data_IF_713712573230
#
_entry.id   IF_713712573230
#
_cell.length_a   1.000
_cell.length_b   1.000
_cell.length_c   1.000
_cell.angle_alpha   90.00
_cell.angle_beta   90.00
_cell.angle_gamma   90.00
#
_symmetry.space_group_name_H-M   'P 1'
#
loop_
_entity.id
_entity.type
_entity.pdbx_description
1 polymer ?
#
# COMPACT_ATOMS: atom_id res chain seq x y z
N UNK A 1 37.48 -4.28 1.75
CA UNK A 1 35.76 -4.51 2.64
C UNK A 1 35.66 -6.06 2.15
N UNK A 2 35.93 -7.07 3.66
CA UNK A 2 36.21 -8.35 3.48
C UNK A 2 34.33 -8.67 3.20
N UNK A 3 33.31 -8.11 3.21
CA UNK A 3 32.11 -8.60 3.49
C UNK A 3 30.65 -8.09 2.06
N UNK A 4 31.44 -7.16 1.13
CA UNK A 4 30.64 -6.78 0.49
C UNK A 4 29.70 -6.27 0.40
N UNK A 5 29.08 -5.86 1.07
CA UNK A 5 27.81 -5.56 2.46
C UNK A 5 26.94 -6.29 2.16
N UNK A 6 26.97 -7.69 2.55
CA UNK A 6 26.36 -8.96 2.57
C UNK A 6 26.38 -8.81 4.45
N UNK A 7 24.87 -8.41 4.92
CA UNK A 7 24.64 -8.36 6.29
C UNK A 7 24.55 -9.61 7.06
N UNK A 8 24.46 -11.00 6.55
CA UNK A 8 24.42 -12.31 6.84
C UNK A 8 25.98 -13.12 7.21
N UNK A 9 26.93 -11.99 6.30
CA UNK A 9 28.54 -12.71 6.66
C UNK A 9 28.95 -11.63 7.71
N UNK A 10 28.48 -10.09 7.83
CA UNK A 10 28.54 -9.39 9.17
C UNK A 10 27.93 -9.79 10.46
N UNK A 11 26.92 -10.43 10.16
CA UNK A 11 26.66 -11.06 11.17
C UNK A 11 27.21 -12.16 11.71
N UNK A 12 27.69 -13.67 11.36
CA UNK A 12 28.20 -14.32 11.20
C UNK A 12 29.54 -14.16 12.10
N UNK A 13 30.56 -12.97 10.97
CA UNK A 13 31.65 -12.45 11.22
C UNK A 13 32.02 -12.04 13.01
N UNK A 14 30.90 -11.29 13.69
CA UNK A 14 30.69 -10.65 14.33
C UNK A 14 29.74 -11.25 15.69
N UNK A 15 29.69 -12.53 15.33
CA UNK A 15 28.27 -13.15 16.07
C UNK A 15 27.08 -12.36 16.98
N UNK A 16 27.02 -11.20 15.94
CA UNK A 16 25.98 -10.90 16.82
C UNK A 16 24.14 -11.21 16.14
N UNK A 17 23.07 -10.98 16.78
CA UNK A 17 21.85 -11.36 16.04
C UNK A 17 21.37 -9.92 15.13
N UNK A 18 20.42 -10.66 14.13
CA UNK A 18 20.65 -9.64 12.83
C UNK A 18 19.75 -8.46 13.48
N UNK A 19 19.25 -7.86 14.33
CA UNK A 19 18.96 -7.05 14.85
C UNK A 19 19.99 -5.97 15.70
N UNK A 20 21.04 -6.64 16.00
CA UNK A 20 21.84 -6.13 16.43
C UNK A 20 22.93 -5.39 15.53
N UNK A 21 23.48 -6.27 14.53
CA UNK A 21 23.79 -6.08 13.12
C UNK A 21 23.58 -4.96 12.47
N UNK A 22 21.89 -5.34 12.03
CA UNK A 22 21.25 -4.21 11.33
C UNK A 22 21.86 -2.87 12.29
N UNK A 23 21.46 -2.42 13.10
CA UNK A 23 21.60 -1.41 14.63
C UNK A 23 22.90 -0.96 14.22
N UNK A 24 24.19 -1.65 14.27
CA UNK A 24 25.02 -1.26 14.60
C UNK A 24 25.96 -0.81 12.91
N UNK A 25 25.33 -1.18 11.73
CA UNK A 25 25.12 -0.69 10.09
C UNK A 25 24.85 0.74 9.90
N UNK A 26 23.21 0.47 10.72
CA UNK A 26 22.68 2.26 10.62
C UNK A 26 23.41 3.03 11.06
N UNK A 27 23.81 2.49 12.60
CA UNK A 27 24.87 3.72 13.29
C UNK A 27 26.28 3.57 12.71
N UNK A 28 26.52 3.19 12.00
CA UNK A 28 28.42 3.44 11.31
C UNK A 28 27.85 4.05 9.70
N UNK A 29 26.75 4.14 9.28
CA UNK A 29 25.85 4.76 7.52
C UNK A 29 25.67 6.11 8.79
N UNK A 30 25.54 6.16 9.91
CA UNK A 30 24.79 7.43 9.64
C UNK A 30 26.41 8.05 10.21
N UNK A 31 27.38 7.60 11.26
CA UNK A 31 28.41 8.26 11.35
C UNK A 31 29.66 9.03 10.48
N UNK A 32 29.51 7.95 9.06
CA UNK A 32 30.01 8.37 8.13
C UNK A 32 29.42 9.35 7.02
N UNK A 33 28.24 9.93 7.81
CA UNK A 33 27.18 10.57 6.88
C UNK A 33 26.99 9.71 5.42
N UNK A 34 27.00 8.57 5.42
CA UNK A 34 26.67 7.55 4.33
C UNK A 34 25.34 7.10 4.43
N UNK A 35 24.69 7.55 5.17
CA UNK A 35 23.03 7.27 5.29
C UNK A 35 21.89 7.39 4.14
N UNK A 36 22.76 7.58 2.86
CA UNK A 36 21.96 7.22 2.15
C UNK A 36 20.55 6.67 2.68
N UNK A 37 20.12 6.61 3.47
CA UNK A 37 18.71 6.79 3.51
C UNK A 37 17.74 7.44 2.57
N UNK A 38 17.42 7.44 1.17
CA UNK A 38 16.29 7.86 0.13
C UNK A 38 15.60 8.30 1.39
N UNK A 39 15.24 9.13 2.54
CA UNK A 39 14.70 9.96 2.49
C UNK A 39 15.23 11.19 1.89
N UNK A 40 13.90 10.40 0.20
CA UNK A 40 13.05 11.57 -0.24
C UNK A 40 12.20 11.73 0.96
N UNK A 41 12.44 13.15 1.97
CA UNK A 41 11.75 13.61 3.28
C UNK A 41 10.13 13.09 2.66
N UNK A 42 9.41 12.25 3.03
CA UNK A 42 8.23 12.80 2.56
C UNK A 42 7.65 13.87 3.54
N UNK A 43 6.65 14.88 2.50
CA UNK A 43 6.91 16.07 2.86
C UNK A 43 6.17 16.05 4.04
N UNK A 44 6.71 16.76 5.42
CA UNK A 44 6.19 16.87 6.70
C UNK A 44 5.21 17.85 6.54
N UNK A 45 4.31 18.21 5.53
CA UNK A 45 3.00 18.65 5.61
C UNK A 45 2.51 18.65 3.93
N UNK A 46 1.59 18.13 3.85
CA UNK A 46 0.97 17.42 2.48
C UNK A 46 0.01 18.98 2.10
N UNK A 47 0.19 19.29 1.13
CA UNK A 47 -0.72 20.29 0.86
C UNK A 47 -2.23 19.93 0.24
N UNK A 48 -2.91 19.47 1.07
CA UNK A 48 -4.87 19.41 1.03
C UNK A 48 -5.45 20.07 -0.42
N UNK A 49 -4.92 21.50 -0.46
CA UNK A 49 -5.69 22.62 -1.24
C UNK A 49 -6.24 21.85 -1.93
N UNK A 50 -5.19 21.33 -3.08
CA UNK A 50 -5.20 20.69 -4.44
C UNK A 50 -6.37 19.31 -4.54
N UNK A 51 -6.44 19.00 -3.34
CA UNK A 51 -7.83 17.32 -3.34
C UNK A 51 -9.05 18.13 -3.45
N UNK A 52 -9.25 17.95 -4.29
CA UNK A 52 -10.61 17.84 -4.88
C UNK A 52 -11.52 16.57 -4.40
N UNK A 53 -12.41 17.10 -3.67
CA UNK A 53 -13.47 16.19 -2.92
C UNK A 53 -15.10 16.11 -3.48
N UNK A 54 -15.70 15.02 -3.87
CA UNK A 54 -16.73 14.94 -3.81
C UNK A 54 -17.34 14.75 -2.55
N UNK A 55 -17.41 15.39 -1.59
CA UNK A 55 -18.14 14.93 -0.07
C UNK A 55 -19.92 14.05 -0.54
N UNK A 56 -20.55 14.54 -1.87
CA UNK A 56 -21.89 13.68 -1.75
C UNK A 56 -21.88 12.34 -2.39
N UNK A 57 -20.53 12.22 -2.73
CA UNK A 57 -20.01 10.70 -2.98
C UNK A 57 -20.29 9.64 -2.53
N UNK A 58 -20.64 8.42 -2.94
CA UNK A 58 -20.51 7.37 -2.53
C UNK A 58 -19.26 6.43 -2.93
N UNK A 59 -18.39 7.01 -3.50
CA UNK A 59 -17.58 6.37 -4.09
C UNK A 59 -16.55 6.17 -3.40
N UNK A 60 -15.67 4.92 -3.07
CA UNK A 60 -14.79 4.68 -2.27
C UNK A 60 -13.52 5.74 -2.68
N UNK A 61 -12.97 6.38 -3.89
CA UNK A 61 -12.05 6.76 -4.14
C UNK A 61 -12.05 8.33 -3.36
N UNK A 62 -13.61 8.80 -3.08
CA UNK A 62 -14.19 10.28 -2.87
C UNK A 62 -14.03 9.69 -0.77
N UNK A 63 -14.75 9.49 -0.95
CA UNK A 63 -14.86 8.91 0.58
C UNK A 63 -13.29 8.78 1.56
N UNK A 64 -12.15 8.07 0.55
CA UNK A 64 -10.62 7.49 1.03
C UNK A 64 -9.91 9.60 1.01
N UNK A 65 -10.25 9.86 -0.42
CA UNK A 65 -9.85 11.58 -0.44
C UNK A 65 -10.32 12.53 1.06
N UNK A 66 -11.94 12.34 1.14
CA UNK A 66 -12.19 13.09 2.08
C UNK A 66 -11.64 12.78 3.28
N UNK A 67 -11.49 11.81 4.38
CA UNK A 67 -10.99 11.26 5.19
C UNK A 67 -9.70 11.33 5.13
N UNK A 68 -8.63 10.96 4.31
CA UNK A 68 -7.10 11.56 4.28
C UNK A 68 -6.99 13.05 4.12
N UNK A 69 -7.94 14.08 3.35
CA UNK A 69 -7.95 15.57 3.44
C UNK A 69 -8.46 15.95 4.57
N UNK A 70 -9.36 15.15 5.96
CA UNK A 70 -9.64 15.90 7.02
C UNK A 70 -8.49 15.58 7.98
N UNK A 71 -7.27 14.56 7.64
CA UNK A 71 -6.38 14.21 8.34
C UNK A 71 -5.10 14.81 8.11
N UNK A 72 -5.50 15.88 7.26
CA UNK A 72 -4.08 16.63 6.43
C UNK A 72 -3.75 15.92 5.95
N UNK A 73 -3.81 14.87 4.75
CA UNK A 73 -3.19 14.48 4.03
C UNK A 73 -2.46 13.28 4.07
N UNK A 74 -2.55 12.71 5.97
CA UNK A 74 -1.33 11.93 6.36
C UNK A 74 -2.31 10.87 7.21
N UNK A 75 -1.77 9.75 7.47
CA UNK A 75 -2.97 8.83 8.50
C UNK A 75 -1.24 7.32 8.53
N UNK A 76 -1.89 6.83 9.62
CA UNK A 76 -1.43 5.68 9.78
C UNK A 76 -2.45 4.54 9.73
N UNK A 77 -2.40 3.55 8.96
CA UNK A 77 -3.11 2.41 8.52
C UNK A 77 -2.37 1.17 9.08
N UNK A 78 -3.00 0.44 9.59
CA UNK A 78 -2.62 -0.87 9.88
C UNK A 78 -3.03 -2.24 9.28
N UNK A 79 -1.79 -2.92 8.82
CA UNK A 79 -2.45 -4.49 7.90
C UNK A 79 -3.32 -5.22 8.81
N UNK A 80 -3.91 -6.09 8.55
CA UNK A 80 -4.42 -7.58 9.11
C UNK A 80 -3.51 -7.95 10.53
N UNK A 81 -2.21 -7.73 10.07
CA UNK A 81 -0.96 -8.14 11.24
C UNK A 81 -0.81 -7.14 12.14
N UNK A 82 -1.61 -6.17 12.03
CA UNK A 82 -1.17 -4.71 13.09
C UNK A 82 0.05 -4.03 12.87
N UNK A 83 0.85 -4.64 11.61
CA UNK A 83 2.15 -3.30 11.13
C UNK A 83 1.42 -2.08 10.63
N UNK A 84 2.39 -0.99 11.24
CA UNK A 84 1.56 -0.02 10.33
C UNK A 84 2.44 0.20 9.00
N UNK A 85 1.10 1.29 8.44
CA UNK A 85 1.42 2.13 6.74
C UNK A 85 1.44 3.22 6.98
N UNK A 86 2.15 4.31 6.78
CA UNK A 86 2.34 5.46 6.58
C UNK A 86 1.40 5.45 5.45
N UNK A 87 0.18 6.12 5.14
CA UNK A 87 -0.54 7.00 3.80
C UNK A 87 -0.26 8.64 3.69
N UNK A 88 0.35 8.89 2.46
CA UNK A 88 0.24 10.64 2.26
C UNK A 88 -0.36 10.58 0.85
N UNK A 89 -1.06 11.87 0.90
CA UNK A 89 -1.65 12.41 -0.20
C UNK A 89 -0.40 12.95 -1.22
N UNK A 90 -0.52 12.46 -2.35
CA UNK A 90 0.25 13.45 -3.73
C UNK A 90 0.01 14.64 -3.51
N UNK A 91 0.98 15.75 -3.89
CA UNK A 91 0.63 17.06 -4.19
C UNK A 91 -0.41 17.52 -5.44
N UNK A 92 -0.29 16.37 -5.89
CA UNK A 92 -1.65 16.48 -7.46
C UNK A 92 -3.01 16.09 -6.53
N UNK A 93 -3.22 16.20 -5.77
CA UNK A 93 -4.74 15.77 -5.53
C UNK A 93 -5.33 14.81 -5.76
N UNK A 94 -4.82 13.66 -6.78
CA UNK A 94 -5.35 12.52 -7.33
C UNK A 94 -4.72 11.63 -7.04
N UNK A 95 -3.12 11.38 -6.35
CA UNK A 95 -2.90 10.12 -6.27
C UNK A 95 -2.15 10.14 -4.43
N UNK A 96 -2.02 8.59 -4.04
CA UNK A 96 -1.46 8.57 -2.77
C UNK A 96 0.08 7.66 -3.31
N UNK A 97 0.78 7.96 -2.41
CA UNK A 97 1.73 7.06 -1.59
C UNK A 97 1.75 6.50 -0.54
N UNK A 98 2.69 5.66 0.41
CA UNK A 98 3.40 5.14 0.92
C UNK A 98 4.47 4.41 1.83
N UNK A 99 4.91 4.70 2.61
CA UNK A 99 6.14 4.53 3.39
C UNK A 99 6.34 2.92 2.68
N UNK A 100 5.07 1.81 3.00
CA UNK A 100 5.28 0.48 1.98
C UNK A 100 5.67 0.23 0.63
N UNK A 101 5.22 1.30 -0.18
CA UNK A 101 4.94 1.44 -2.09
C UNK A 101 5.61 2.13 -2.52
N UNK A 102 7.35 1.26 -2.66
CA UNK A 102 8.24 1.73 -3.33
C UNK A 102 8.07 2.11 -4.85
N UNK A 103 6.87 2.45 -5.19
CA UNK A 103 6.90 2.15 -6.64
C UNK A 103 5.98 3.53 -7.40
N UNK A 104 6.95 4.30 -8.04
CA UNK A 104 6.51 5.60 -9.20
C UNK A 104 6.09 4.69 -10.40
N UNK A 105 4.94 5.49 -11.13
CA UNK A 105 4.13 6.33 -10.43
C UNK A 105 3.43 6.02 -9.13
N UNK A 106 2.70 7.19 -8.39
CA UNK A 106 2.10 7.06 -7.48
C UNK A 106 0.81 6.10 -7.55
N UNK A 107 -0.02 5.59 -7.00
CA UNK A 107 -1.42 5.34 -7.12
C UNK A 107 -2.23 6.14 -7.18
N UNK A 108 -3.54 6.48 -7.92
CA UNK A 108 -4.76 7.46 -7.69
C UNK A 108 -5.87 6.25 -7.71
N UNK A 109 -6.95 6.95 -7.03
CA UNK A 109 -7.74 7.14 -5.56
C UNK A 109 -8.64 6.11 -6.15
N UNK A 110 -8.65 5.95 -8.06
CA UNK A 110 -10.12 5.56 -8.30
C UNK A 110 -9.65 3.82 -8.46
N UNK A 111 -8.43 3.51 -7.95
CA UNK A 111 -8.55 1.79 -7.97
C UNK A 111 -9.05 1.51 -6.69
N UNK A 112 -9.54 2.07 -5.69
CA UNK A 112 -10.56 2.08 -4.47
C UNK A 112 -12.13 1.51 -5.12
N UNK A 113 -12.22 2.79 -6.63
CA UNK A 113 -13.41 2.25 -7.27
C UNK A 113 -13.32 0.96 -7.48
N UNK A 114 -12.76 0.22 -8.68
CA UNK A 114 -12.14 -0.70 -9.23
C UNK A 114 -12.48 -1.72 -8.03
N UNK A 115 -11.73 -1.85 -7.08
CA UNK A 115 -12.06 -3.02 -5.83
C UNK A 115 -13.06 -2.87 -5.71
N UNK A 116 -13.93 -2.07 -5.55
CA UNK A 116 -15.24 -2.26 -4.34
C UNK A 116 -16.16 -2.45 -5.50
N UNK A 117 -15.90 -2.36 -7.29
CA UNK A 117 -16.70 -3.30 -7.76
C UNK A 117 -16.33 -4.50 -7.97
N UNK A 118 -15.36 -4.99 -8.20
CA UNK A 118 -14.92 -6.53 -8.03
C UNK A 118 -15.92 -7.02 -6.53
N UNK A 119 -15.79 -6.47 -5.23
CA UNK A 119 -16.28 -6.80 -4.57
C UNK A 119 -17.65 -6.92 -4.89
N UNK A 120 -18.74 -5.87 -5.22
CA UNK A 120 -20.06 -5.45 -5.75
C UNK A 120 -20.48 -7.28 -6.28
N UNK A 121 -19.33 -7.32 -7.39
CA UNK A 121 -19.70 -8.23 -8.99
C UNK A 121 -19.25 -9.73 -8.24
N UNK A 122 -18.52 -9.76 -6.94
CA UNK A 122 -18.47 -11.10 -6.31
C UNK A 122 -19.05 -11.02 -5.16
N UNK A 123 -20.50 -10.73 -5.08
CA UNK A 123 -21.09 -10.92 -3.98
C UNK A 123 -20.98 -9.97 -2.81
N UNK A 124 -20.44 -9.43 -2.79
CA UNK A 124 -19.69 -8.82 -1.48
C UNK A 124 -18.42 -9.40 -1.21
N UNK A 125 -17.65 -10.03 -1.42
CA UNK A 125 -16.10 -10.66 -1.35
C UNK A 125 -15.43 -10.81 -2.06
N UNK A 126 -13.88 -10.85 -2.52
CA UNK A 126 -13.29 -11.83 -3.06
C UNK A 126 -11.67 -11.85 -2.55
N UNK A 127 -11.15 -12.80 -3.39
CA UNK A 127 -10.03 -13.35 -2.80
C UNK A 127 -9.17 -11.96 -2.49
N UNK A 128 -8.20 -12.08 -1.94
CA UNK A 128 -7.21 -10.60 -2.09
C UNK A 128 -5.53 -11.35 -3.51
N UNK A 129 -5.65 -12.53 -3.32
CA UNK A 129 -4.51 -13.25 -4.52
C UNK A 129 -3.51 -12.80 -4.21
N UNK A 130 -2.35 -12.91 -4.57
CA UNK A 130 -0.77 -12.82 -4.13
C UNK A 130 -0.03 -11.98 -5.19
N UNK A 131 -0.17 -10.87 -4.75
CA UNK A 131 0.64 -9.21 -5.51
C UNK A 131 2.59 -9.50 -5.57
N UNK A 132 2.90 -10.71 -5.58
CA UNK A 132 4.41 -10.68 -5.47
C UNK A 132 5.07 -12.13 -6.24
N UNK A 133 5.44 -11.88 -7.06
CA UNK A 133 6.37 -12.83 -8.35
C UNK A 133 5.59 -13.93 -8.64
N UNK A 134 4.68 -13.30 -9.08
CA UNK A 134 3.33 -13.91 -9.53
C UNK A 134 2.92 -13.23 -11.23
N UNK A 135 2.60 -13.78 -11.94
CA UNK A 135 2.09 -13.02 -13.67
C UNK A 135 0.65 -13.39 -13.78
N UNK A 136 -0.41 -11.59 -14.35
CA UNK A 136 -1.50 -12.04 -14.02
C UNK A 136 -2.20 -13.06 -14.88
N UNK A 137 -3.22 -13.70 -14.19
CA UNK A 137 -3.89 -14.55 -14.86
C UNK A 137 -3.53 -16.47 -14.22
N UNK A 138 -2.19 -15.70 -13.36
CA UNK A 138 -1.60 -17.28 -13.01
C UNK A 138 -2.33 -17.96 -11.21
N UNK A 139 -2.85 -18.84 -11.54
CA UNK A 139 -3.46 -19.39 -9.93
C UNK A 139 -2.90 -18.14 -8.54
N UNK A 140 -3.62 -17.96 -8.12
CA UNK A 140 -3.10 -16.70 -7.32
C UNK A 140 -3.29 -15.35 -7.46
N UNK A 141 -2.78 -15.13 -8.94
CA UNK A 141 -2.89 -13.64 -9.27
C UNK A 141 -4.26 -13.74 -10.73
N UNK A 142 -5.42 -14.17 -10.71
CA UNK A 142 -6.15 -13.94 -11.12
C UNK A 142 -6.97 -12.86 -11.59
N UNK A 143 -7.55 -12.30 -12.77
CA UNK A 143 -8.30 -11.24 -12.93
C UNK A 143 -9.64 -10.40 -11.75
N UNK A 144 -9.80 -11.76 -11.47
CA UNK A 144 -11.31 -11.71 -10.29
C UNK A 144 -10.36 -11.79 -8.97
N UNK A 145 -9.20 -11.54 -8.64
CA UNK A 145 -8.39 -11.09 -7.38
C UNK A 145 -8.67 -9.99 -7.16
N UNK A 146 -8.06 -9.18 -5.82
CA UNK A 146 -7.92 -7.89 -5.68
C UNK A 146 -6.51 -7.76 -6.05
N UNK A 147 -5.50 -8.23 -6.65
CA UNK A 147 -3.91 -8.32 -6.60
C UNK A 147 -4.70 -8.05 -8.38
N UNK A 148 -5.44 -8.54 -9.27
CA UNK A 148 -5.57 -8.76 -10.36
C UNK A 148 -6.45 -7.33 -11.14
N UNK A 149 -7.14 -6.92 -9.75
CA UNK A 149 -8.05 -5.63 -10.57
C UNK A 149 -7.28 -4.54 -10.09
N UNK A 150 -6.11 -4.57 -9.26
CA UNK A 150 -4.82 -3.48 -8.95
C UNK A 150 -3.72 -3.85 -10.40
N UNK A 151 -3.28 -4.86 -10.49
CA UNK A 151 -2.50 -4.83 -12.02
C UNK A 151 -3.56 -4.39 -13.02
N UNK A 152 -4.60 -4.84 -13.23
CA UNK A 152 -5.51 -4.51 -14.62
C UNK A 152 -5.31 -2.54 -14.37
N UNK A 153 -6.06 -1.77 -13.30
CA UNK A 153 -6.19 -0.81 -13.31
C UNK A 153 -4.56 0.10 -13.30
N UNK A 154 -3.68 -0.57 -13.33
CA UNK A 154 -2.19 -0.47 -13.68
C UNK A 154 -1.88 -0.78 -15.47
N UNK A 155 -2.73 -0.97 -15.91
CA UNK A 155 -2.90 -1.32 -17.49
C UNK A 155 -1.74 -2.44 -17.72
N UNK A 156 -1.88 -3.36 -16.42
CA UNK A 156 -1.18 -4.70 -16.97
C UNK A 156 -1.97 -6.00 -17.68
N UNK A 157 -1.60 -6.71 -18.38
CA UNK A 157 -2.21 -7.78 -19.34
C UNK A 157 -1.57 -9.09 -18.76
N UNK A 158 -3.02 -10.25 -19.19
CA UNK A 158 -1.99 -11.47 -19.13
C UNK A 158 -1.19 -11.92 -19.43
N UNK A 159 -0.13 -12.79 -18.59
CA UNK A 159 0.68 -13.05 -18.60
C UNK A 159 2.02 -12.12 -18.59
N UNK A 160 2.02 -10.69 -17.78
CA UNK A 160 2.91 -9.88 -17.45
C UNK A 160 3.00 -9.99 -15.76
N UNK A 161 4.14 -9.59 -15.28
CA UNK A 161 4.61 -9.71 -13.99
C UNK A 161 3.61 -8.52 -13.09
N UNK A 162 3.21 -9.29 -11.78
CA UNK A 162 2.48 -8.59 -11.45
C UNK A 162 3.23 -7.87 -10.05
N UNK A 163 3.32 -6.58 -9.65
CA UNK A 163 3.84 -6.54 -8.17
C UNK A 163 2.37 -5.56 -7.62
N UNK A 164 1.85 -5.62 -7.02
CA UNK A 164 0.34 -4.95 -6.46
C UNK A 164 0.55 -5.18 -4.69
N UNK A 165 0.75 -3.98 -3.96
CA UNK A 165 1.12 -4.32 -2.69
C UNK A 165 -0.83 -4.21 -2.04
N UNK A 166 -1.05 -5.26 -2.28
CA UNK A 166 -2.81 -5.50 -1.78
C UNK A 166 -2.97 -5.70 -0.13
N UNK A 167 -1.86 -5.64 0.32
CA UNK A 167 -1.68 -5.44 1.69
C UNK A 167 -2.00 -3.78 2.13
N UNK A 168 -1.58 -2.96 1.59
CA UNK A 168 -1.82 -1.23 2.10
C UNK A 168 -2.92 -0.83 1.06
N UNK A 169 -3.46 -1.37 0.06
CA UNK A 169 -4.90 -1.25 -0.63
C UNK A 169 -6.40 -1.28 0.47
N UNK A 170 -5.83 -2.77 1.02
CA UNK A 170 -6.83 -3.16 2.27
C UNK A 170 -7.22 -2.72 3.47
N UNK A 171 -5.57 -2.00 3.81
CA UNK A 171 -5.98 -1.20 5.19
C UNK A 171 -6.16 -0.23 5.04
N UNK A 172 -6.19 0.73 4.19
CA UNK A 172 -6.60 1.82 3.67
C UNK A 172 -8.55 1.64 3.47
N UNK A 173 -8.76 0.44 2.49
CA UNK A 173 -10.08 -0.18 2.65
C UNK A 173 -11.43 0.32 3.87
N UNK A 174 -10.13 -0.72 5.14
CA UNK A 174 -10.42 -1.12 6.24
C UNK A 174 -10.57 0.39 7.04
N UNK A 175 -9.28 1.33 7.38
CA UNK A 175 -9.74 2.39 7.94
C UNK A 175 -10.37 3.38 7.25
N UNK A 176 -10.55 3.36 5.84
CA UNK A 176 -12.27 4.08 5.53
C UNK A 176 -13.51 3.55 5.89
N UNK A 177 -13.36 2.41 6.37
CA UNK A 177 -14.71 1.81 7.08
C UNK A 177 -15.71 1.03 5.51
N UNK A 178 -14.78 1.09 4.61
CA UNK A 178 -15.30 0.72 3.44
C UNK A 178 -15.60 -1.04 2.69
N UNK A 179 -14.69 -1.67 3.78
CA UNK A 179 -13.95 -3.01 3.47
C UNK A 179 -13.58 -4.04 4.82
N UNK A 180 -13.71 -4.99 5.30
CA UNK A 180 -13.25 -5.29 6.40
C UNK A 180 -11.97 -6.44 5.73
N UNK A 181 -10.77 -5.94 6.32
CA UNK A 181 -9.59 -6.69 5.53
C UNK A 181 -9.59 -7.78 6.55
N UNK A 182 -10.30 -9.13 6.24
CA UNK A 182 -10.11 -10.60 6.59
C UNK A 182 -8.67 -11.18 6.29
N UNK A 183 -8.31 -12.38 6.61
CA UNK A 183 -7.10 -12.89 6.08
C UNK A 183 -7.36 -13.93 4.91
N UNK A 184 -6.49 -12.61 3.94
CA UNK A 184 -6.67 -13.69 2.52
C UNK A 184 -8.14 -13.11 1.57
N UNK A 185 -8.71 -12.58 2.12
CA UNK A 185 -9.98 -11.69 1.63
C UNK A 185 -10.40 -10.49 1.94
N UNK A 186 -10.99 -9.85 1.16
CA UNK A 186 -11.23 -8.09 1.54
C UNK A 186 -13.12 -8.53 1.45
N UNK A 187 -13.95 -8.12 2.49
CA UNK A 187 -15.41 -8.66 2.67
C UNK A 187 -15.99 -6.50 2.51
N UNK A 188 -17.03 -6.24 1.91
CA UNK A 188 -17.60 -5.17 2.09
C UNK A 188 -18.34 -5.00 3.53
N UNK A 189 -18.06 -3.77 3.58
CA UNK A 189 -18.98 -3.78 5.48
C UNK A 189 -20.09 -3.37 5.14
N UNK A 190 -20.83 -4.37 5.75
CA UNK A 190 -22.53 -3.82 6.08
C UNK A 190 -23.00 -2.12 5.72
N UNK A 191 -22.14 -1.20 6.48
CA UNK A 191 -22.66 0.24 6.91
C UNK A 191 -22.22 0.59 5.43
N UNK A 192 -21.11 0.55 4.73
CA UNK A 192 -20.83 0.60 3.24
C UNK A 192 -21.65 0.24 2.22
N UNK A 193 -22.26 -0.84 2.42
CA UNK A 193 -23.19 -1.73 1.49
C UNK A 193 -24.93 -0.84 1.41
N UNK A 194 -25.06 -0.54 2.68
CA UNK A 194 -26.14 0.69 2.65
C UNK A 194 -26.37 1.60 2.16
N UNK A 195 -24.94 2.39 1.55
CA UNK A 195 -24.62 3.32 0.50
C UNK A 195 -25.04 3.15 -0.66
N UNK A 196 -24.35 2.18 -0.85
CA UNK A 196 -24.36 1.92 -2.63
C UNK A 196 -25.86 1.53 -2.77
#
# INVERSE_FOLDING_TARGET
LKNRGNLKEVQSDMQLSYPAAKKKLDELLAALHLSGTTDEAIPKEVDVSRMNVDYTSTRASEIIKAKLKAHGGHVTVYTVRGLPCEIYAEQDGTTFTSDKLPIKPAYDYKVFDDIVELLIKQGGRARKGNGRNYKLGEPGCEENTVVGTIALHRGRTIGESVFAPVFVMAAILEWAGIAENGRGELILADEYKEKL
#
